data_IF_015886857493
#
_entry.id   IF_015886857493
#
_cell.length_a   1.000
_cell.length_b   1.000
_cell.length_c   1.000
_cell.angle_alpha   90.00
_cell.angle_beta   90.00
_cell.angle_gamma   90.00
#
_symmetry.space_group_name_H-M   'P 1'
#
loop_
_entity.id
_entity.type
_entity.pdbx_description
1 polymer ?
#
# COMPACT_ATOMS: atom_id res chain seq x y z
N UNK A 1 -51.12 -51.50 -47.82
CA UNK A 1 -50.42 -51.34 -47.47
C UNK A 1 -50.16 -50.62 -46.36
N UNK A 2 -49.43 -50.89 -45.01
CA UNK A 2 -49.93 -49.81 -43.96
C UNK A 2 -48.80 -48.81 -43.72
N UNK A 3 -48.98 -47.47 -43.55
CA UNK A 3 -48.14 -46.40 -44.02
C UNK A 3 -47.32 -46.04 -42.30
N UNK A 4 -46.26 -46.88 -42.02
CA UNK A 4 -45.42 -46.39 -40.92
C UNK A 4 -45.52 -44.86 -40.66
N UNK A 5 -46.38 -44.25 -39.74
CA UNK A 5 -46.39 -42.91 -39.77
C UNK A 5 -45.22 -42.76 -38.52
N UNK A 6 -44.15 -42.21 -38.40
CA UNK A 6 -42.95 -42.00 -37.46
C UNK A 6 -43.27 -40.72 -36.90
N UNK A 7 -44.02 -40.75 -35.54
CA UNK A 7 -44.01 -39.63 -34.37
C UNK A 7 -42.85 -39.02 -34.41
N UNK A 8 -42.91 -37.70 -34.87
CA UNK A 8 -41.52 -36.96 -34.15
C UNK A 8 -41.40 -36.95 -32.86
N UNK A 9 -40.46 -37.48 -31.95
CA UNK A 9 -40.27 -37.38 -30.46
C UNK A 9 -39.70 -35.73 -30.20
N UNK A 10 -40.80 -34.91 -29.66
CA UNK A 10 -40.75 -33.95 -29.00
C UNK A 10 -39.74 -33.96 -28.32
N UNK A 11 -38.48 -33.34 -28.28
CA UNK A 11 -37.44 -33.49 -27.10
C UNK A 11 -38.27 -32.71 -26.35
N UNK A 12 -38.71 -32.89 -25.03
CA UNK A 12 -39.05 -32.26 -23.87
C UNK A 12 -38.10 -31.83 -23.09
N UNK A 13 -37.40 -30.42 -23.35
CA UNK A 13 -36.16 -30.17 -22.46
C UNK A 13 -36.23 -30.17 -21.47
N UNK A 14 -35.35 -31.23 -20.67
CA UNK A 14 -35.16 -32.01 -19.46
C UNK A 14 -34.48 -30.19 -18.72
N UNK A 15 -35.43 -29.20 -17.97
CA UNK A 15 -34.98 -28.74 -17.23
C UNK A 15 -34.51 -28.51 -16.20
N UNK A 16 -34.57 -29.57 -15.55
CA UNK A 16 -33.95 -30.35 -14.65
C UNK A 16 -32.26 -30.44 -14.52
N UNK A 17 -31.84 -30.91 -16.32
CA UNK A 17 -30.50 -30.65 -16.55
C UNK A 17 -29.72 -28.53 -16.47
N UNK A 18 -30.80 -28.49 -16.18
CA UNK A 18 -30.67 -27.09 -16.79
C UNK A 18 -30.21 -26.03 -15.94
N UNK A 19 -31.28 -26.35 -14.82
CA UNK A 19 -31.47 -26.26 -13.39
C UNK A 19 -29.98 -26.00 -12.44
N UNK A 20 -29.41 -27.97 -12.95
CA UNK A 20 -28.38 -28.43 -12.31
C UNK A 20 -27.37 -27.69 -12.95
N UNK A 21 -27.06 -27.40 -13.98
CA UNK A 21 -25.43 -26.70 -14.64
C UNK A 21 -25.73 -25.41 -13.57
N UNK A 22 -27.08 -24.57 -13.84
CA UNK A 22 -26.90 -23.27 -13.40
C UNK A 22 -27.14 -22.77 -11.39
N UNK A 23 -27.21 -24.34 -11.40
CA UNK A 23 -26.49 -24.12 -9.41
C UNK A 23 -25.07 -24.61 -9.52
N UNK A 24 -24.64 -25.25 -10.06
CA UNK A 24 -23.39 -25.26 -10.23
C UNK A 24 -22.66 -24.31 -10.26
N UNK A 25 -22.77 -23.63 -11.53
CA UNK A 25 -22.27 -22.64 -12.07
C UNK A 25 -22.56 -21.19 -10.95
N UNK A 26 -23.39 -21.18 -10.31
CA UNK A 26 -23.64 -20.06 -9.11
C UNK A 26 -23.00 -20.19 -7.70
N UNK A 27 -22.99 -21.97 -7.52
CA UNK A 27 -22.03 -22.32 -6.58
C UNK A 27 -20.31 -22.00 -7.02
N UNK A 28 -19.77 -22.16 -7.73
CA UNK A 28 -18.42 -21.87 -8.18
C UNK A 28 -18.35 -20.30 -8.26
N UNK A 29 -19.25 -19.58 -8.69
CA UNK A 29 -19.48 -18.21 -8.99
C UNK A 29 -19.56 -17.58 -7.07
N UNK A 30 -19.94 -18.27 -6.53
CA UNK A 30 -20.36 -18.03 -4.93
C UNK A 30 -18.67 -18.27 -4.09
N UNK A 31 -17.88 -19.40 -4.49
CA UNK A 31 -16.99 -19.46 -3.76
C UNK A 31 -15.86 -18.72 -4.78
N UNK A 32 -15.85 -18.38 -5.85
CA UNK A 32 -15.20 -17.23 -6.99
C UNK A 32 -15.08 -16.39 -6.16
N UNK A 33 -16.08 -15.24 -6.13
CA UNK A 33 -16.30 -14.07 -5.24
C UNK A 33 -15.88 -14.31 -3.75
N UNK A 34 -16.00 -15.10 -2.93
CA UNK A 34 -15.85 -15.19 -1.83
C UNK A 34 -14.33 -14.93 -1.58
N UNK A 35 -13.72 -15.75 -2.53
CA UNK A 35 -12.04 -15.93 -2.73
C UNK A 35 -11.26 -14.86 -3.40
N UNK A 36 -11.80 -13.84 -4.12
CA UNK A 36 -11.80 -12.67 -4.88
C UNK A 36 -12.24 -11.91 -3.89
N UNK A 37 -12.88 -11.30 -3.31
CA UNK A 37 -13.32 -10.52 -2.36
C UNK A 37 -12.11 -10.41 -1.24
N UNK A 38 -12.09 -11.73 -0.77
CA UNK A 38 -10.90 -11.52 0.28
C UNK A 38 -9.33 -11.46 0.20
N UNK A 39 -9.02 -12.11 -1.44
CA UNK A 39 -8.00 -11.58 -1.88
C UNK A 39 -7.68 -10.29 -2.18
N UNK A 40 -8.96 -9.15 -2.74
CA UNK A 40 -8.86 -7.94 -3.38
C UNK A 40 -8.91 -7.02 -2.15
N UNK A 41 -9.43 -7.65 -0.55
CA UNK A 41 -9.44 -7.04 0.44
C UNK A 41 -8.07 -6.82 1.49
N UNK A 42 -7.31 -8.29 1.19
CA UNK A 42 -5.86 -7.87 1.73
C UNK A 42 -5.08 -7.47 1.11
N UNK A 43 -5.34 -7.69 -0.66
CA UNK A 43 -4.30 -6.38 -1.75
C UNK A 43 -4.57 -5.28 -1.05
N UNK A 44 -5.95 -4.84 -0.57
CA UNK A 44 -6.27 -3.35 -0.42
C UNK A 44 -5.15 -3.15 0.81
N UNK A 45 -5.56 -4.04 1.76
CA UNK A 45 -4.80 -4.14 3.21
C UNK A 45 -3.07 -4.33 3.04
N UNK A 46 -2.84 -4.71 2.48
CA UNK A 46 -0.99 -4.64 2.20
C UNK A 46 -0.72 -3.02 1.65
N UNK A 47 -1.43 -2.54 0.32
CA UNK A 47 -1.29 -1.36 -0.20
C UNK A 47 -1.70 -0.51 0.83
N UNK A 48 -2.24 -0.25 1.72
CA UNK A 48 -2.39 0.69 2.49
C UNK A 48 -1.55 0.90 3.67
N UNK A 49 -1.21 -0.27 3.95
CA UNK A 49 0.11 -0.61 4.67
C UNK A 49 1.41 0.42 4.55
N UNK A 50 1.41 -0.53 2.88
CA UNK A 50 2.81 0.15 2.45
C UNK A 50 2.77 1.80 2.60
N UNK A 51 1.81 1.94 1.95
CA UNK A 51 1.68 3.80 2.04
C UNK A 51 1.88 4.35 3.73
N UNK A 52 0.73 3.94 4.81
CA UNK A 52 1.14 4.45 5.77
C UNK A 52 2.72 3.96 6.62
N UNK A 53 3.05 2.81 5.96
CA UNK A 53 5.26 2.71 6.13
C UNK A 53 6.05 4.02 5.63
N UNK A 54 4.89 4.61 4.63
CA UNK A 54 5.86 5.58 3.73
C UNK A 54 5.63 6.60 3.97
N UNK A 55 4.48 7.02 5.10
CA UNK A 55 4.01 8.05 5.12
C UNK A 55 5.01 8.50 7.23
N UNK A 56 5.07 6.87 7.45
CA UNK A 56 5.95 7.12 8.63
C UNK A 56 7.13 7.62 8.35
N UNK A 57 7.79 7.24 7.46
CA UNK A 57 9.45 7.45 6.51
C UNK A 57 9.72 9.00 6.25
N UNK A 58 8.43 9.55 6.03
CA UNK A 58 8.30 10.77 5.72
C UNK A 58 8.17 11.42 6.53
N UNK A 59 7.45 11.41 8.11
CA UNK A 59 7.56 12.08 8.88
C UNK A 59 8.51 12.56 9.70
N UNK A 60 8.86 11.05 9.87
CA UNK A 60 10.79 10.76 10.36
C UNK A 60 11.83 11.82 9.70
N UNK A 61 11.49 11.88 8.78
CA UNK A 61 12.74 12.48 7.80
C UNK A 61 12.09 14.32 8.25
N UNK A 62 11.34 14.11 7.98
CA UNK A 62 10.78 15.96 8.27
C UNK A 62 11.33 16.27 9.82
N UNK A 63 10.51 15.30 10.85
CA UNK A 63 11.18 15.52 11.73
C UNK A 63 12.69 16.08 12.40
N UNK A 64 13.65 15.02 11.43
CA UNK A 64 14.94 15.33 11.05
C UNK A 64 15.38 16.62 10.69
N UNK A 65 14.67 16.85 9.78
CA UNK A 65 15.31 17.82 8.51
C UNK A 65 14.62 19.50 9.31
N UNK A 66 13.64 18.85 10.49
CA UNK A 66 13.41 20.04 11.27
C UNK A 66 14.01 20.51 12.52
N UNK A 67 14.76 19.38 13.07
CA UNK A 67 15.94 19.47 14.19
C UNK A 67 17.28 20.03 13.38
N UNK A 68 17.66 19.57 12.24
CA UNK A 68 18.75 20.10 11.87
C UNK A 68 18.41 21.78 11.40
N UNK A 69 17.09 22.10 10.97
CA UNK A 69 17.12 23.85 10.77
C UNK A 69 16.93 24.52 12.02
N UNK A 70 16.48 23.67 13.46
CA UNK A 70 16.64 24.02 14.85
C UNK A 70 18.34 24.46 15.14
N UNK A 71 18.53 23.29 14.76
CA UNK A 71 20.62 22.96 15.32
C UNK A 71 20.82 24.37 14.65
N UNK A 72 20.78 24.50 13.21
CA UNK A 72 21.49 25.95 12.69
C UNK A 72 21.16 27.36 12.91
N UNK A 73 19.57 27.38 12.85
CA UNK A 73 19.42 28.51 13.53
C UNK A 73 19.67 28.77 14.62
N UNK A 74 19.88 27.49 15.67
CA UNK A 74 20.60 28.22 16.91
C UNK A 74 22.34 28.45 17.10
N UNK A 75 22.70 27.79 16.06
CA UNK A 75 24.28 27.98 16.01
C UNK A 75 24.41 29.66 15.28
N UNK A 76 23.57 30.19 14.68
CA UNK A 76 24.05 30.86 13.44
C UNK A 76 23.19 32.27 14.92
N UNK A 77 22.25 31.83 15.46
CA UNK A 77 22.54 33.04 16.97
C UNK A 77 23.51 33.09 17.66
N UNK A 78 24.00 32.07 18.10
CA UNK A 78 25.17 31.91 18.75
C UNK A 78 26.17 32.56 18.36
N UNK A 79 26.73 33.02 16.98
CA UNK A 79 27.26 33.22 16.10
C UNK A 79 27.28 34.95 15.82
N UNK A 80 26.12 35.11 15.72
CA UNK A 80 25.54 36.46 16.03
C UNK A 80 25.84 36.98 17.42
N UNK A 81 25.36 36.31 18.35
CA UNK A 81 25.48 37.10 20.09
C UNK A 81 26.70 36.98 20.34
N UNK A 82 28.19 36.01 19.35
CA UNK A 82 29.42 36.02 19.62
C UNK A 82 30.09 37.30 18.80
N UNK A 83 29.64 37.42 17.50
CA UNK A 83 30.04 38.45 16.77
C UNK A 83 29.69 40.21 17.16
N UNK A 84 28.67 40.11 17.80
CA UNK A 84 28.16 41.22 18.82
C UNK A 84 28.98 41.69 19.87
N UNK A 85 29.44 40.88 20.43
CA UNK A 85 30.13 40.59 21.72
C UNK A 85 31.74 41.01 21.46
N UNK A 86 32.31 41.04 19.85
CA UNK A 86 33.11 41.68 19.56
C UNK A 86 33.97 40.07 19.56
N UNK A 87 33.56 38.60 19.72
CA UNK A 87 34.43 37.67 19.56
C UNK A 87 33.88 36.98 18.32
N UNK A 88 35.38 36.86 17.44
CA UNK A 88 35.17 36.29 16.44
C UNK A 88 35.58 34.87 16.58
N UNK A 89 35.09 33.86 15.91
CA UNK A 89 34.85 32.70 15.46
C UNK A 89 36.10 31.79 15.19
N UNK A 90 37.40 31.68 16.08
CA UNK A 90 38.47 30.72 16.26
C UNK A 90 38.77 29.51 15.41
N UNK A 91 38.80 29.67 14.01
CA UNK A 91 38.57 28.20 13.58
C UNK A 91 40.08 27.78 14.04
N UNK A 92 41.05 27.74 14.71
CA UNK A 92 42.19 27.21 14.74
C UNK A 92 42.22 26.27 16.10
N UNK A 93 40.87 26.36 17.10
CA UNK A 93 40.74 25.43 17.66
C UNK A 93 39.48 24.79 17.47
N UNK A 94 39.06 24.19 16.49
CA UNK A 94 38.09 23.54 15.77
C UNK A 94 38.53 22.20 16.19
N UNK A 95 38.99 21.41 16.92
CA UNK A 95 39.15 19.94 16.85
C UNK A 95 38.34 19.61 16.71
N UNK A 96 38.23 18.94 14.84
CA UNK A 96 37.48 18.04 14.24
C UNK A 96 37.60 17.09 15.05
N UNK A 97 36.63 16.05 15.82
CA UNK A 97 36.94 14.61 16.58
C UNK A 97 36.72 13.92 15.13
N UNK A 98 37.62 13.48 14.50
CA UNK A 98 37.06 12.63 13.50
C UNK A 98 37.51 11.09 14.28
N UNK A 99 36.36 10.74 14.80
CA UNK A 99 36.76 9.03 15.00
C UNK A 99 36.32 8.11 14.31
N UNK A 100 37.50 8.22 13.87
CA UNK A 100 37.43 6.99 12.89
C UNK A 100 37.46 5.54 13.98
N UNK A 101 36.77 4.69 13.63
CA UNK A 101 36.93 3.55 14.22
C UNK A 101 34.96 3.67 14.67
#
# INVERSE_FOLDING_TARGET
MAKIVKKKKVKKLRLQNFTVVLFLFAALSSLGSSLFLRSYNNSLSVAKQKIDVEIASYQTENEAVKVEIQTLSSRDRVESIANDAGLGLDQNNIVTIANGE
#
